data_IF_914565006435
#
_entry.id   IF_914565006435
#
_cell.length_a   1.000
_cell.length_b   1.000
_cell.length_c   1.000
_cell.angle_alpha   90.00
_cell.angle_beta   90.00
_cell.angle_gamma   90.00
#
_symmetry.space_group_name_H-M   'P 1'
#
loop_
_entity.id
_entity.type
_entity.pdbx_description
1 polymer ?
#
# COMPACT_ATOMS: atom_id res chain seq x y z
N UNK A 1 9.63 16.34 15.86
CA UNK A 1 9.46 16.97 14.63
C UNK A 1 8.86 15.41 13.84
N UNK A 2 8.01 15.66 13.46
CA UNK A 2 7.13 14.48 12.45
C UNK A 2 7.74 14.21 11.24
N UNK A 3 8.18 12.94 10.62
CA UNK A 3 8.33 13.10 9.26
C UNK A 3 7.28 11.62 8.70
N UNK A 4 7.02 11.66 7.76
CA UNK A 4 5.92 11.25 7.08
C UNK A 4 6.85 10.71 5.47
N UNK A 5 7.44 9.78 5.28
CA UNK A 5 7.49 9.16 4.10
C UNK A 5 6.68 8.03 3.62
N UNK A 6 6.08 8.24 2.05
CA UNK A 6 5.29 8.02 0.90
C UNK A 6 6.29 7.14 0.32
N UNK A 7 6.04 5.91 0.17
CA UNK A 7 6.52 5.39 -0.77
C UNK A 7 5.59 5.14 -2.30
N UNK A 8 5.83 5.50 -3.57
CA UNK A 8 4.58 5.38 -4.42
C UNK A 8 5.34 5.11 -5.54
N UNK A 9 4.60 4.16 -6.56
CA UNK A 9 5.02 3.61 -7.99
C UNK A 9 5.27 4.86 -8.70
N UNK A 10 6.25 5.14 -9.66
CA UNK A 10 6.61 6.25 -10.71
C UNK A 10 5.14 6.62 -11.37
N UNK A 11 4.76 7.66 -11.73
CA UNK A 11 3.96 7.65 -12.50
C UNK A 11 2.21 7.55 -12.36
N UNK A 12 1.80 7.14 -11.03
CA UNK A 12 0.64 6.74 -11.02
C UNK A 12 -0.29 7.61 -10.33
N UNK A 13 0.34 9.16 -9.86
CA UNK A 13 -0.14 10.19 -9.61
C UNK A 13 0.36 11.68 -10.01
N UNK A 14 -0.27 12.37 -9.86
CA UNK A 14 0.00 13.75 -11.22
C UNK A 14 0.66 14.40 -10.27
N UNK A 15 1.67 15.31 -10.45
CA UNK A 15 2.02 16.49 -9.30
C UNK A 15 1.03 17.20 -8.43
N UNK A 16 -0.07 17.67 -8.99
CA UNK A 16 -0.73 18.15 -8.13
C UNK A 16 -1.69 17.35 -6.98
N UNK A 17 -1.78 16.06 -7.16
CA UNK A 17 -2.05 14.94 -6.31
C UNK A 17 -1.47 15.01 -4.95
N UNK A 18 -0.10 14.86 -5.65
CA UNK A 18 1.09 14.69 -4.93
C UNK A 18 1.15 15.49 -3.47
N UNK A 19 1.10 17.06 -4.09
CA UNK A 19 1.15 18.27 -3.16
C UNK A 19 0.11 18.21 -2.45
N UNK A 20 -1.31 17.69 -2.96
CA UNK A 20 -2.34 17.50 -2.12
C UNK A 20 -2.47 16.69 -0.70
N UNK A 21 -2.25 15.86 -1.79
CA UNK A 21 -1.45 14.12 -0.40
C UNK A 21 -0.59 14.62 0.55
N UNK A 22 0.77 15.36 0.13
CA UNK A 22 1.55 16.11 1.13
C UNK A 22 0.57 17.19 2.13
N UNK A 23 -0.11 17.88 1.90
CA UNK A 23 -0.79 18.95 2.40
C UNK A 23 -1.91 18.45 3.66
N UNK A 24 -2.29 16.99 3.14
CA UNK A 24 -3.67 16.05 4.23
C UNK A 24 -2.80 15.57 5.09
N UNK A 25 -1.78 14.68 4.59
CA UNK A 25 -0.70 14.20 5.56
C UNK A 25 -0.26 15.42 6.88
N UNK A 26 0.21 16.60 6.28
CA UNK A 26 0.10 17.60 7.52
C UNK A 26 -0.69 17.81 8.20
N UNK A 27 -1.57 17.79 7.63
CA UNK A 27 -3.06 18.18 8.88
C UNK A 27 -3.14 16.87 9.67
N UNK A 28 -3.47 16.12 8.95
CA UNK A 28 -3.40 14.76 9.71
C UNK A 28 -2.40 14.66 11.38
N UNK A 29 -1.55 15.33 11.40
CA UNK A 29 0.09 14.83 12.19
C UNK A 29 -0.22 16.24 12.85
N UNK A 30 -0.85 17.33 12.43
CA UNK A 30 -1.19 18.51 13.39
C UNK A 30 -1.98 18.16 14.53
N UNK A 31 -3.56 17.86 13.78
CA UNK A 31 -4.14 17.16 14.67
C UNK A 31 -3.74 16.37 15.42
N UNK A 32 -2.86 15.33 15.29
CA UNK A 32 -2.31 14.70 16.49
C UNK A 32 -1.61 15.36 17.55
N UNK A 33 -0.69 15.89 16.85
CA UNK A 33 0.12 16.85 18.23
C UNK A 33 -0.21 18.02 18.92
N UNK A 34 -1.85 18.16 18.48
CA UNK A 34 -2.52 18.94 19.20
C UNK A 34 -2.10 20.60 19.34
N UNK A 35 -1.32 20.71 18.55
CA UNK A 35 -1.13 22.51 18.11
C UNK A 35 -0.54 22.38 16.17
N UNK A 36 -1.27 24.00 15.58
CA UNK A 36 -0.97 24.07 14.51
C UNK A 36 0.37 24.85 14.56
N UNK A 37 1.32 24.81 15.86
CA UNK A 37 2.67 25.37 16.10
C UNK A 37 3.31 24.33 15.20
N UNK A 38 2.87 23.59 15.28
CA UNK A 38 3.77 22.00 14.94
C UNK A 38 3.49 21.87 13.06
N UNK A 39 2.87 22.52 12.68
CA UNK A 39 2.99 22.59 11.52
C UNK A 39 4.21 22.86 10.58
N UNK A 40 4.90 23.84 10.50
CA UNK A 40 6.13 24.22 10.31
C UNK A 40 7.55 22.93 10.51
N UNK A 41 6.96 21.91 11.46
CA UNK A 41 7.78 21.26 11.53
C UNK A 41 7.35 19.93 11.38
N UNK A 42 6.36 19.87 10.25
CA UNK A 42 6.32 18.09 9.78
C UNK A 42 6.71 18.32 8.46
N UNK A 43 7.49 16.90 8.62
CA UNK A 43 8.21 16.73 6.69
C UNK A 43 7.38 15.66 6.19
N UNK A 44 7.09 16.16 4.86
CA UNK A 44 6.51 14.50 4.58
C UNK A 44 6.93 14.67 2.88
N UNK A 45 7.90 13.24 2.95
CA UNK A 45 8.71 12.93 1.84
C UNK A 45 7.84 11.38 1.05
N UNK A 46 7.92 12.15 -0.57
CA UNK A 46 7.39 11.03 -1.45
C UNK A 46 8.01 10.98 -2.26
N UNK A 47 8.33 9.87 -2.06
CA UNK A 47 9.67 8.99 -3.01
C UNK A 47 8.95 8.26 -3.97
N UNK A 48 8.96 8.23 -5.28
CA UNK A 48 8.76 7.31 -6.73
C UNK A 48 9.65 6.42 -6.72
N UNK A 49 9.14 5.60 -6.81
CA UNK A 49 9.86 4.26 -7.23
C UNK A 49 9.86 3.71 -8.67
N UNK A 50 10.70 3.85 -9.43
CA UNK A 50 10.87 3.09 -10.90
C UNK A 50 10.20 1.55 -10.65
N UNK A 51 8.85 1.35 -11.62
CA UNK A 51 8.45 0.14 -12.48
C UNK A 51 9.23 -1.17 -11.45
N UNK A 52 10.22 -1.26 -11.74
CA UNK A 52 11.26 -2.13 -12.36
C UNK A 52 11.59 -2.37 -10.40
N UNK A 53 11.69 -1.21 -9.68
CA UNK A 53 11.75 -1.47 -8.25
C UNK A 53 10.84 -2.03 -7.53
N UNK A 54 9.41 -2.49 -8.08
CA UNK A 54 8.02 -2.59 -7.36
C UNK A 54 7.63 -3.75 -8.31
N UNK A 55 7.35 -4.44 -6.75
CA UNK A 55 7.15 -6.05 -7.22
C UNK A 55 5.55 -6.84 -6.25
N UNK A 56 4.57 -7.32 -7.21
CA UNK A 56 3.88 -8.00 -6.47
C UNK A 56 3.58 -9.04 -6.54
N UNK A 57 3.43 -10.22 -5.80
CA UNK A 57 3.73 -11.38 -5.72
C UNK A 57 4.98 -11.95 -6.60
N UNK A 58 6.22 -11.47 -6.51
CA UNK A 58 7.56 -11.39 -7.20
C UNK A 58 7.46 -11.03 -9.25
N UNK A 59 6.44 -10.40 -9.45
CA UNK A 59 6.35 -9.90 -10.41
C UNK A 59 6.21 -8.36 -10.83
N UNK A 60 6.79 -7.71 -11.59
CA UNK A 60 7.01 -6.46 -11.91
C UNK A 60 5.47 -6.03 -11.73
N UNK A 61 5.37 -4.29 -11.27
CA UNK A 61 4.16 -3.60 -11.12
C UNK A 61 3.83 -3.16 -13.02
N UNK A 62 2.98 -3.31 -13.17
CA UNK A 62 2.66 -2.81 -14.59
C UNK A 62 1.38 -1.75 -14.39
N UNK A 63 1.42 -1.15 -13.06
CA UNK A 63 0.35 -0.16 -12.91
C UNK A 63 -1.07 -1.09 -12.88
N UNK A 64 -2.38 -1.05 -13.08
CA UNK A 64 -3.68 -1.31 -12.42
C UNK A 64 -3.88 -2.86 -13.28
N UNK A 65 -3.53 -2.85 -14.31
CA UNK A 65 -3.06 -4.61 -14.60
C UNK A 65 -2.86 -5.50 -13.71
N UNK A 66 -1.98 -5.06 -13.24
CA UNK A 66 -1.09 -6.09 -11.89
C UNK A 66 -1.82 -6.06 -10.88
N UNK A 67 -2.70 -4.83 -10.47
CA UNK A 67 -3.74 -5.09 -9.43
C UNK A 67 -4.73 -5.68 -9.35
N UNK A 68 -5.39 -5.85 -10.48
CA UNK A 68 -6.25 -6.75 -11.26
C UNK A 68 -6.10 -8.10 -11.32
N UNK A 69 -4.74 -8.34 -11.87
CA UNK A 69 -4.32 -9.90 -11.84
C UNK A 69 -3.71 -10.68 -10.51
N UNK A 70 -3.83 -9.44 -9.73
CA UNK A 70 -3.16 -10.00 -8.25
C UNK A 70 -4.54 -10.13 -7.49
N UNK A 71 -5.55 -9.57 -7.38
CA UNK A 71 -6.73 -9.54 -6.86
C UNK A 71 -7.37 -10.70 -7.69
N UNK A 72 -7.60 -11.01 -9.28
CA UNK A 72 -8.08 -12.28 -9.79
C UNK A 72 -7.22 -13.70 -8.74
N UNK A 73 -5.90 -13.56 -8.98
CA UNK A 73 -5.55 -14.69 -8.31
C UNK A 73 -6.03 -14.60 -6.68
N UNK A 74 -5.82 -13.83 -6.10
CA UNK A 74 -6.27 -14.43 -4.31
C UNK A 74 -7.88 -14.72 -4.40
N UNK A 75 -8.13 -13.77 -5.45
CA UNK A 75 -9.93 -14.32 -5.47
C UNK A 75 -10.07 -16.14 -5.98
N UNK A 76 -8.81 -16.58 -7.06
CA UNK A 76 -9.15 -18.02 -7.13
C UNK A 76 -8.43 -19.31 -6.27
N UNK A 77 -7.42 -18.21 -5.53
CA UNK A 77 -7.00 -18.78 -3.96
C UNK A 77 -7.96 -18.83 -3.26
N UNK A 78 -8.75 -17.42 -2.86
CA UNK A 78 -9.83 -17.92 -1.81
C UNK A 78 -11.04 -19.07 -2.24
N UNK A 79 -10.99 -19.30 -3.50
CA UNK A 79 -12.20 -20.19 -3.81
C UNK A 79 -11.99 -21.62 -3.66
N UNK A 80 -10.79 -21.69 -3.79
CA UNK A 80 -10.26 -23.43 -3.59
C UNK A 80 -9.72 -23.91 -1.91
N UNK A 81 -9.90 -22.73 -1.13
CA UNK A 81 -9.82 -22.56 0.40
C UNK A 81 -10.98 -23.45 0.84
N UNK A 82 -11.27 -24.54 1.44
CA UNK A 82 -12.29 -25.17 2.03
C UNK A 82 -12.37 -24.85 2.98
N UNK A 83 -14.10 -24.13 3.52
CA UNK A 83 -14.43 -23.67 4.53
C UNK A 83 -13.93 -22.56 4.63
N UNK A 84 -14.00 -21.98 6.24
CA UNK A 84 -14.09 -20.30 6.65
C UNK A 84 -13.02 -20.68 7.89
N UNK A 85 -11.11 -20.82 7.52
CA UNK A 85 -10.48 -21.26 8.57
C UNK A 85 -10.43 -19.81 9.36
N UNK A 86 -10.30 -19.75 10.38
CA UNK A 86 -10.11 -18.64 11.56
C UNK A 86 -9.31 -18.64 12.37
N UNK A 87 -8.29 -20.35 12.06
CA UNK A 87 -6.93 -20.02 13.09
C UNK A 87 -5.94 -20.49 11.77
N UNK A 88 -4.50 -19.85 11.65
CA UNK A 88 -3.20 -20.38 10.94
C UNK A 88 -3.24 -21.23 11.01
N UNK A 89 -3.69 -22.88 11.90
CA UNK A 89 -3.26 -24.12 11.75
C UNK A 89 -4.92 -24.82 10.79
N UNK A 90 -5.84 -24.05 11.00
CA UNK A 90 -7.09 -24.75 10.33
C UNK A 90 -6.90 -24.31 8.38
N UNK A 91 -6.27 -22.61 8.19
CA UNK A 91 -5.81 -22.20 7.08
C UNK A 91 -4.47 -22.92 6.26
N UNK A 92 -3.64 -23.57 6.93
CA UNK A 92 -2.74 -24.22 6.88
C UNK A 92 -2.77 -26.04 6.19
N UNK A 93 -4.21 -26.49 6.84
CA UNK A 93 -4.88 -27.47 6.69
C UNK A 93 -5.67 -27.14 5.18
N UNK A 94 -6.39 -26.78 5.38
CA UNK A 94 -7.58 -25.88 3.74
C UNK A 94 -6.93 -25.00 2.93
N UNK A 95 -5.91 -24.91 2.84
CA UNK A 95 -5.38 -24.26 1.42
C UNK A 95 -4.09 -25.28 0.93
N UNK A 96 -4.37 -24.95 -0.37
CA UNK A 96 -3.47 -25.96 -1.35
C UNK A 96 -2.19 -25.75 -0.92
N UNK A 97 -1.46 -26.46 -0.82
CA UNK A 97 -0.24 -26.66 -1.12
C UNK A 97 0.31 -26.37 -2.20
N UNK A 98 1.04 -25.56 -2.73
CA UNK A 98 1.46 -25.36 -3.74
C UNK A 98 3.04 -26.05 -4.05
N UNK A 99 2.83 -27.18 -5.06
CA UNK A 99 4.11 -27.85 -5.76
C UNK A 99 4.49 -27.01 -6.22
#
# INVERSE_FOLDING_TARGET
>A
MPFVNVKLVDGVFTPEEKHAMAKALTDVMVKFEGSEAFREVVWVLIEELHTDGWHIGGRPFEGPKSLMDTLGKAKAVYETINGRPTTREELAQAAPVRS
#
